data_IF_743710420204
#
_entry.id   IF_743710420204
#
_cell.length_a   1.000
_cell.length_b   1.000
_cell.length_c   1.000
_cell.angle_alpha   90.00
_cell.angle_beta   90.00
_cell.angle_gamma   90.00
#
_symmetry.space_group_name_H-M   'P 1'
#
loop_
_entity.id
_entity.type
_entity.pdbx_description
1 polymer ?
#
# COMPACT_ATOMS: atom_id res chain seq x y z
N UNK A 1 1.54 -8.57 6.61
CA UNK A 1 2.11 -8.66 4.73
C UNK A 1 3.39 -8.05 5.10
N UNK A 2 4.70 -8.94 4.52
CA UNK A 2 5.71 -8.04 4.99
C UNK A 2 5.94 -7.45 3.45
N UNK A 3 5.81 -5.83 3.39
CA UNK A 3 6.19 -4.87 2.76
C UNK A 3 7.56 -5.15 2.06
N UNK A 4 7.21 -4.98 0.34
CA UNK A 4 8.28 -5.62 -0.69
C UNK A 4 9.01 -4.39 -1.04
N UNK A 5 10.45 -4.20 -0.74
CA UNK A 5 11.39 -3.16 -1.26
C UNK A 5 11.71 -3.51 -2.60
N UNK A 6 11.47 -2.49 -3.62
CA UNK A 6 11.69 -2.44 -5.10
C UNK A 6 13.17 -3.21 -4.89
N UNK A 7 13.97 -2.12 -4.02
CA UNK A 7 15.61 -1.65 -3.72
C UNK A 7 15.71 -3.15 -2.92
N UNK A 8 16.39 -4.34 -4.12
CA UNK A 8 16.80 -5.74 -3.67
C UNK A 8 16.00 -6.51 -4.18
N UNK A 9 14.46 -6.62 -4.97
CA UNK A 9 14.27 -7.38 -5.53
C UNK A 9 14.79 -7.99 -5.93
N UNK A 10 15.68 -7.87 -7.28
CA UNK A 10 16.26 -8.28 -8.21
C UNK A 10 17.60 -8.75 -7.89
N UNK A 11 18.30 -9.82 -8.54
CA UNK A 11 19.55 -10.18 -8.86
C UNK A 11 19.94 -10.28 -10.16
N UNK A 12 21.12 -10.20 -10.52
CA UNK A 12 21.65 -10.60 -11.78
C UNK A 12 22.70 -11.73 -11.48
N UNK A 13 22.97 -12.48 -12.50
CA UNK A 13 23.70 -13.61 -12.54
C UNK A 13 24.40 -13.66 -13.84
N UNK A 14 26.13 -13.97 -14.01
CA UNK A 14 26.79 -14.25 -14.96
C UNK A 14 25.75 -15.32 -15.78
N UNK A 15 25.79 -15.60 -16.90
CA UNK A 15 25.62 -16.72 -17.79
C UNK A 15 27.43 -17.14 -18.86
N UNK A 16 27.16 -18.32 -18.48
CA UNK A 16 28.42 -18.82 -20.06
C UNK A 16 28.35 -17.79 -21.25
N UNK A 17 29.31 -17.58 -21.86
CA UNK A 17 29.57 -16.54 -22.48
C UNK A 17 29.12 -17.31 -23.86
N UNK A 18 28.83 -18.11 -24.24
CA UNK A 18 28.08 -18.95 -25.80
C UNK A 18 26.93 -18.69 -25.22
N UNK A 19 26.05 -18.73 -24.24
CA UNK A 19 24.60 -18.71 -23.98
C UNK A 19 24.65 -17.27 -24.13
N UNK A 20 25.44 -16.31 -23.88
CA UNK A 20 25.55 -14.82 -24.10
C UNK A 20 25.37 -14.19 -25.52
N UNK A 21 26.18 -15.09 -26.50
CA UNK A 21 26.37 -14.63 -27.46
C UNK A 21 25.25 -15.30 -28.10
N UNK A 22 24.29 -16.83 -28.24
CA UNK A 22 22.86 -17.22 -28.89
C UNK A 22 21.89 -16.02 -28.13
N UNK A 23 21.64 -15.97 -27.24
CA UNK A 23 20.79 -14.39 -26.90
C UNK A 23 21.28 -13.17 -27.70
N UNK A 24 22.18 -12.88 -27.43
CA UNK A 24 22.25 -11.65 -28.43
C UNK A 24 22.26 -11.72 -29.74
N UNK A 25 22.75 -12.91 -30.38
CA UNK A 25 21.72 -13.45 -31.91
C UNK A 25 20.27 -12.86 -31.66
N UNK A 26 19.52 -13.97 -30.95
CA UNK A 26 17.94 -14.14 -30.50
C UNK A 26 17.43 -12.44 -30.65
N UNK A 27 18.20 -11.75 -29.38
CA UNK A 27 17.96 -10.27 -29.40
C UNK A 27 18.08 -9.39 -30.57
N UNK A 28 18.95 -9.08 -31.44
CA UNK A 28 19.31 -8.91 -32.63
C UNK A 28 18.32 -9.65 -33.96
N UNK A 29 18.35 -10.82 -33.42
CA UNK A 29 17.01 -11.02 -34.68
C UNK A 29 15.69 -10.32 -34.16
N UNK A 30 15.27 -10.34 -33.28
CA UNK A 30 13.59 -9.87 -32.52
C UNK A 30 13.27 -8.25 -32.90
N UNK A 31 14.69 -7.66 -33.28
CA UNK A 31 14.93 -6.64 -33.42
C UNK A 31 14.43 -6.17 -35.20
N UNK A 32 14.90 -7.19 -36.08
CA UNK A 32 14.59 -6.79 -37.44
C UNK A 32 12.90 -6.91 -37.96
N UNK A 33 12.97 -5.52 -38.70
CA UNK A 33 11.27 -5.57 -38.90
C UNK A 33 10.50 -6.52 -39.34
N UNK A 34 10.76 -7.70 -39.65
CA UNK A 34 9.81 -8.65 -39.90
C UNK A 34 8.98 -9.31 -38.58
N UNK A 35 10.01 -9.18 -37.42
CA UNK A 35 9.88 -9.59 -36.58
C UNK A 35 8.88 -8.46 -35.41
N UNK A 36 8.90 -7.41 -35.35
CA UNK A 36 8.64 -6.25 -35.20
C UNK A 36 7.18 -6.60 -34.40
N UNK A 37 6.01 -7.01 -35.05
CA UNK A 37 4.94 -7.07 -34.87
C UNK A 37 5.27 -8.77 -33.51
N UNK A 38 5.71 -9.28 -33.76
CA UNK A 38 5.65 -10.65 -32.71
C UNK A 38 6.46 -9.91 -31.77
N UNK A 39 7.32 -9.31 -31.82
CA UNK A 39 8.46 -8.71 -30.59
C UNK A 39 7.18 -8.03 -29.86
N UNK A 40 6.81 -6.87 -30.40
CA UNK A 40 5.72 -6.22 -29.53
C UNK A 40 4.89 -7.15 -28.84
N UNK A 41 4.03 -7.83 -29.64
CA UNK A 41 2.63 -8.65 -28.73
C UNK A 41 3.28 -9.73 -28.11
N UNK A 42 4.13 -10.23 -27.68
CA UNK A 42 4.75 -10.88 -27.02
C UNK A 42 5.40 -10.13 -25.57
N UNK A 43 5.93 -9.11 -25.93
CA UNK A 43 6.32 -8.48 -24.74
C UNK A 43 5.06 -7.88 -24.24
N UNK A 44 3.78 -6.74 -25.34
CA UNK A 44 3.12 -6.61 -24.23
C UNK A 44 2.02 -7.62 -24.19
N UNK A 45 2.06 -9.38 -24.08
CA UNK A 45 1.59 -10.04 -23.45
C UNK A 45 2.18 -10.34 -22.19
N UNK A 46 3.69 -10.20 -21.99
CA UNK A 46 4.24 -10.82 -20.94
C UNK A 46 4.14 -10.15 -20.02
N UNK A 47 4.17 -8.58 -20.22
CA UNK A 47 3.90 -7.42 -19.52
C UNK A 47 2.50 -6.97 -19.39
N UNK A 48 1.73 -7.40 -19.53
CA UNK A 48 -0.03 -7.25 -19.55
C UNK A 48 -0.74 -6.23 -18.48
N UNK A 49 0.40 -6.81 -16.92
CA UNK A 49 -0.48 -5.87 -16.16
C UNK A 49 -0.08 -4.55 -16.21
N UNK A 50 1.37 -4.20 -16.57
CA UNK A 50 1.66 -3.17 -16.81
C UNK A 50 1.49 -2.16 -17.67
N UNK A 51 1.11 -2.52 -19.08
CA UNK A 51 0.36 -2.27 -20.33
C UNK A 51 -0.85 -2.19 -20.66
N UNK A 52 -1.77 -3.11 -20.04
CA UNK A 52 -3.24 -3.16 -20.27
C UNK A 52 -4.24 -2.38 -18.60
N UNK A 53 -3.33 -2.90 -17.37
CA UNK A 53 -4.31 -2.93 -16.35
C UNK A 53 -3.45 -1.53 -15.40
N UNK A 54 -4.26 -1.59 -14.68
CA UNK A 54 -4.10 -0.07 -13.36
C UNK A 54 -2.48 -0.51 -12.76
N UNK A 55 -2.09 -1.26 -13.20
CA UNK A 55 -0.71 -1.58 -12.31
C UNK A 55 0.16 -0.55 -13.21
N UNK A 56 0.59 -0.72 -14.19
CA UNK A 56 1.38 0.30 -15.19
C UNK A 56 1.31 2.05 -14.47
N UNK A 57 0.42 2.03 -14.37
CA UNK A 57 -0.08 3.58 -13.78
C UNK A 57 0.67 4.35 -12.78
N UNK A 58 0.80 2.80 -11.62
CA UNK A 58 1.28 3.23 -10.22
C UNK A 58 2.67 2.27 -10.02
N UNK A 59 3.08 1.27 -10.99
CA UNK A 59 4.47 0.68 -10.48
C UNK A 59 5.26 0.35 -12.27
N UNK A 60 6.16 0.70 -12.11
CA UNK A 60 7.38 -0.08 -13.70
C UNK A 60 7.01 -0.90 -13.29
N UNK A 61 7.65 -1.93 -14.11
CA UNK A 61 8.22 -3.55 -14.35
C UNK A 61 9.30 -3.48 -13.99
N UNK A 62 9.89 -4.34 -13.07
CA UNK A 62 11.35 -4.62 -12.44
C UNK A 62 12.64 -4.72 -13.96
N UNK A 63 13.45 -4.77 -14.08
CA UNK A 63 14.52 -4.64 -14.96
C UNK A 63 14.50 -6.12 -14.84
N UNK A 64 14.47 -7.16 -14.04
CA UNK A 64 14.46 -8.67 -14.04
C UNK A 64 13.12 -9.42 -14.76
N UNK A 65 11.91 -8.79 -14.31
CA UNK A 65 10.60 -8.70 -15.19
C UNK A 65 10.93 -8.28 -16.34
N UNK A 66 11.50 -7.65 -17.02
CA UNK A 66 11.82 -7.35 -18.27
C UNK A 66 12.58 -8.07 -19.08
N UNK A 67 13.53 -8.79 -18.26
CA UNK A 67 14.61 -9.93 -18.94
C UNK A 67 13.79 -10.86 -19.04
N UNK A 68 13.17 -11.58 -17.99
CA UNK A 68 12.80 -12.61 -18.01
C UNK A 68 11.68 -12.43 -19.35
N UNK A 69 10.64 -11.32 -19.96
CA UNK A 69 9.94 -11.08 -20.26
C UNK A 69 10.45 -11.19 -21.87
N UNK A 70 11.48 -11.04 -21.82
CA UNK A 70 12.93 -11.10 -23.12
C UNK A 70 12.45 -12.37 -22.81
N UNK A 71 12.87 -13.49 -22.46
CA UNK A 71 13.10 -14.75 -22.20
C UNK A 71 12.27 -15.45 -22.93
N UNK A 72 10.83 -15.04 -22.31
CA UNK A 72 9.58 -15.41 -22.83
C UNK A 72 9.48 -15.20 -24.27
N UNK A 73 9.68 -13.95 -24.95
CA UNK A 73 9.38 -13.85 -26.17
C UNK A 73 10.70 -15.00 -27.11
N UNK A 74 11.50 -15.37 -26.63
CA UNK A 74 12.86 -15.73 -27.42
C UNK A 74 12.62 -17.67 -27.40
N UNK A 75 12.29 -17.60 -26.27
CA UNK A 75 11.87 -19.46 -26.12
C UNK A 75 10.46 -19.68 -26.21
N UNK A 76 9.18 -19.05 -25.50
CA UNK A 76 8.02 -19.00 -25.53
C UNK A 76 6.81 -19.22 -25.99
N UNK A 77 7.27 -17.79 -26.70
CA UNK A 77 6.25 -16.68 -27.04
C UNK A 77 5.74 -17.76 -28.82
N UNK A 78 4.58 -18.03 -29.14
CA UNK A 78 3.98 -18.73 -30.14
C UNK A 78 2.84 -17.79 -30.96
N UNK A 79 3.77 -17.52 -32.02
CA UNK A 79 2.83 -16.40 -32.75
C UNK A 79 1.28 -16.99 -32.96
N UNK A 80 0.28 -15.89 -32.92
CA UNK A 80 -0.97 -16.28 -33.41
C UNK A 80 -1.50 -16.86 -35.29
N UNK A 81 -0.50 -16.14 -35.88
CA UNK A 81 -0.39 -16.97 -37.41
C UNK A 81 0.30 -18.03 -37.35
N UNK A 82 0.55 -18.66 -36.44
CA UNK A 82 1.11 -20.18 -36.59
C UNK A 82 2.76 -20.07 -36.88
N UNK A 83 3.37 -19.37 -36.96
CA UNK A 83 5.17 -19.35 -37.05
C UNK A 83 5.45 -19.67 -35.99
N UNK A 84 6.85 -20.65 -35.65
CA UNK A 84 7.50 -20.98 -34.89
C UNK A 84 8.11 -20.15 -33.77
N UNK A 85 8.81 -20.33 -33.00
CA UNK A 85 9.04 -19.45 -31.34
C UNK A 85 10.21 -19.24 -32.21
N UNK A 86 11.06 -18.13 -31.57
CA UNK A 86 11.95 -17.09 -32.16
C UNK A 86 13.65 -18.03 -32.14
N UNK A 87 13.32 -18.98 -31.41
CA UNK A 87 14.55 -19.27 -31.12
C UNK A 87 14.27 -21.19 -32.24
N UNK A 88 13.01 -21.42 -32.13
CA UNK A 88 12.97 -22.72 -33.75
C UNK A 88 13.07 -21.82 -34.63
N UNK A 89 12.84 -20.66 -35.18
CA UNK A 89 12.82 -19.99 -36.54
C UNK A 89 14.60 -19.73 -36.79
N UNK A 90 15.20 -19.70 -35.68
CA UNK A 90 16.74 -19.83 -35.71
C UNK A 90 17.64 -20.97 -35.90
N UNK A 91 16.68 -21.89 -35.11
CA UNK A 91 17.37 -23.48 -35.77
C UNK A 91 16.62 -23.50 -36.79
N UNK A 92 15.96 -23.34 -37.25
CA UNK A 92 15.02 -24.40 -38.67
C UNK A 92 14.97 -23.53 -39.76
N UNK A 93 15.12 -22.45 -39.65
CA UNK A 93 15.01 -21.46 -40.79
C UNK A 93 15.81 -20.49 -41.01
N UNK A 94 16.51 -19.90 -40.30
CA UNK A 94 17.40 -19.13 -40.69
C UNK A 94 18.51 -19.93 -41.03
N UNK A 95 19.29 -19.55 -42.18
CA UNK A 95 20.47 -20.27 -42.90
C UNK A 95 21.82 -19.51 -42.15
N UNK A 96 22.03 -18.71 -41.78
CA UNK A 96 22.89 -18.16 -41.09
C UNK A 96 24.18 -19.08 -40.14
N UNK A 97 25.29 -19.34 -40.43
CA UNK A 97 25.71 -20.16 -39.90
C UNK A 97 26.12 -19.93 -37.94
N UNK A 98 25.53 -20.74 -37.30
CA UNK A 98 26.19 -20.81 -36.02
C UNK A 98 27.09 -21.58 -35.23
N UNK A 99 27.92 -21.16 -34.86
CA UNK A 99 29.10 -21.82 -34.28
C UNK A 99 28.62 -22.71 -33.53
N UNK A 100 29.20 -24.32 -33.33
CA UNK A 100 28.51 -25.20 -32.72
C UNK A 100 28.63 -24.92 -31.12
N UNK A 101 29.60 -24.33 -30.42
CA UNK A 101 29.53 -23.83 -29.13
C UNK A 101 28.15 -22.81 -28.81
N UNK A 102 28.01 -22.19 -29.52
CA UNK A 102 26.18 -21.67 -29.38
C UNK A 102 25.26 -22.61 -29.85
N UNK A 103 25.33 -23.72 -31.04
CA UNK A 103 24.16 -24.46 -30.88
C UNK A 103 23.95 -25.69 -30.09
N UNK A 104 25.00 -25.74 -29.48
CA UNK A 104 24.47 -27.11 -27.87
C UNK A 104 23.83 -26.38 -27.23
N UNK A 105 23.42 -24.89 -27.32
CA UNK A 105 22.36 -24.14 -26.29
C UNK A 105 20.75 -24.31 -26.82
N UNK A 106 20.59 -24.28 -28.05
CA UNK A 106 19.44 -24.19 -28.93
C UNK A 106 18.29 -25.12 -28.23
N UNK A 107 18.71 -26.60 -27.90
CA UNK A 107 17.64 -27.28 -27.45
C UNK A 107 17.41 -27.07 -25.66
N UNK A 108 18.47 -26.90 -25.13
CA UNK A 108 18.54 -26.77 -22.96
C UNK A 108 17.53 -25.30 -23.56
N UNK A 109 17.97 -24.11 -24.39
CA UNK A 109 17.54 -23.22 -23.90
C UNK A 109 15.91 -23.17 -24.66
N UNK A 110 15.30 -24.06 -25.66
CA UNK A 110 14.00 -24.03 -25.98
C UNK A 110 13.62 -24.96 -24.71
N UNK A 111 14.06 -25.72 -24.09
CA UNK A 111 13.03 -26.66 -23.29
C UNK A 111 13.35 -26.05 -21.36
N UNK A 112 13.97 -24.58 -21.51
CA UNK A 112 13.75 -24.00 -20.35
C UNK A 112 12.57 -23.24 -19.92
N UNK A 113 12.23 -23.15 -18.56
CA UNK A 113 11.33 -22.54 -18.01
C UNK A 113 11.80 -21.71 -16.68
N UNK A 114 10.63 -20.41 -16.77
CA UNK A 114 10.43 -19.99 -15.43
C UNK A 114 9.99 -21.09 -13.95
N UNK A 115 10.70 -20.73 -13.17
CA UNK A 115 10.07 -21.84 -11.60
C UNK A 115 10.39 -20.49 -10.71
N UNK A 116 10.07 -21.02 -9.33
CA UNK A 116 10.03 -20.58 -7.99
C UNK A 116 10.60 -21.57 -6.78
N UNK A 117 12.24 -21.44 -6.76
CA UNK A 117 12.92 -21.86 -6.51
C UNK A 117 13.55 -22.11 -4.99
N UNK A 118 13.25 -22.84 -3.80
CA UNK A 118 14.17 -22.55 -2.77
C UNK A 118 15.24 -23.07 -2.63
N UNK A 119 16.48 -22.40 -2.09
CA UNK A 119 17.54 -23.18 -1.78
C UNK A 119 17.56 -24.18 -0.17
N UNK A 120 18.23 -25.33 -0.73
CA UNK A 120 18.27 -26.42 0.54
C UNK A 120 18.98 -26.16 1.37
N UNK A 121 20.06 -25.45 1.15
CA UNK A 121 21.57 -25.08 2.21
C UNK A 121 21.89 -23.93 2.06
N UNK A 122 22.88 -23.26 3.32
CA UNK A 122 23.26 -22.41 3.18
C UNK A 122 24.24 -22.18 1.85
N UNK A 123 24.37 -20.71 0.83
CA UNK A 123 24.86 -20.58 0.04
C UNK A 123 26.18 -20.52 0.45
N UNK A 124 27.23 -21.02 0.17
CA UNK A 124 28.69 -20.93 0.27
C UNK A 124 29.60 -20.52 -1.13
N UNK A 125 30.30 -19.07 -1.06
CA UNK A 125 30.79 -18.67 -2.02
C UNK A 125 31.81 -19.62 -3.29
N UNK A 126 31.23 -19.39 -4.77
CA UNK A 126 31.78 -20.42 -5.40
C UNK A 126 32.08 -22.19 -5.23
N UNK A 127 30.42 -22.73 -4.30
CA UNK A 127 30.03 -24.10 -4.44
C UNK A 127 28.43 -23.54 -5.41
N UNK A 128 28.70 -24.89 -6.45
CA UNK A 128 26.90 -25.16 -6.86
C UNK A 128 26.01 -24.91 -5.68
N UNK A 129 24.46 -24.15 -6.22
CA UNK A 129 23.73 -23.82 -4.90
C UNK A 129 22.63 -25.39 -5.20
N UNK A 130 22.40 -25.56 -4.64
CA UNK A 130 21.74 -26.92 -4.46
C UNK A 130 19.63 -26.03 -4.11
N UNK A 131 18.67 -26.07 -4.85
CA UNK A 131 17.48 -25.78 -5.41
C UNK A 131 16.53 -26.71 -5.45
N UNK A 132 15.58 -26.46 -4.83
CA UNK A 132 13.88 -27.38 -4.88
C UNK A 132 13.00 -26.09 -5.51
N UNK A 133 11.92 -26.83 -6.61
CA UNK A 133 11.44 -26.47 -7.18
C UNK A 133 10.01 -25.91 -6.09
N UNK A 134 9.30 -24.78 -5.38
CA UNK A 134 8.18 -24.97 -4.65
C UNK A 134 7.12 -25.36 -5.38
N UNK A 135 6.90 -25.17 -6.58
CA UNK A 135 5.92 -25.82 -8.06
C UNK A 135 5.87 -27.45 -7.39
N UNK A 136 6.62 -28.24 -7.96
CA UNK A 136 6.94 -29.80 -8.15
C UNK A 136 7.86 -30.56 -7.26
N UNK A 137 8.50 -29.97 -6.21
CA UNK A 137 9.43 -30.34 -5.73
C UNK A 137 10.92 -30.79 -6.28
N UNK A 138 11.07 -30.75 -7.51
CA UNK A 138 11.93 -30.92 -8.54
C UNK A 138 13.21 -30.34 -7.71
N UNK A 139 14.18 -31.21 -7.77
CA UNK A 139 15.94 -31.00 -7.33
C UNK A 139 16.76 -29.97 -8.43
N UNK A 140 17.22 -29.05 -8.30
CA UNK A 140 18.14 -28.44 -9.34
C UNK A 140 19.67 -27.94 -8.97
N UNK A 141 20.17 -27.93 -9.50
CA UNK A 141 21.92 -27.90 -9.20
C UNK A 141 22.43 -26.58 -10.34
N UNK A 142 22.50 -25.18 -9.63
CA UNK A 142 22.71 -23.74 -10.56
C UNK A 142 24.12 -23.51 -10.10
N UNK A 143 25.08 -23.09 -11.03
CA UNK A 143 26.39 -22.59 -10.61
C UNK A 143 26.30 -21.35 -9.82
N UNK A 144 27.14 -21.40 -8.57
CA UNK A 144 27.37 -20.46 -7.32
C UNK A 144 28.29 -18.96 -8.30
N UNK A 145 28.34 -18.27 -7.22
CA UNK A 145 29.18 -17.10 -6.97
C UNK A 145 29.60 -16.18 -6.16
N UNK A 146 29.84 -15.05 -6.61
CA UNK A 146 30.13 -13.72 -5.91
C UNK A 146 28.74 -13.26 -5.11
N UNK A 147 27.34 -13.22 -6.17
CA UNK A 147 26.25 -12.52 -5.65
C UNK A 147 25.35 -13.32 -4.82
N UNK A 148 25.70 -14.41 -4.77
CA UNK A 148 25.51 -15.50 -3.83
C UNK A 148 25.48 -15.39 -2.50
N UNK A 149 25.98 -14.08 -2.18
CA UNK A 149 26.37 -13.56 -0.74
C UNK A 149 25.08 -13.13 -0.18
N UNK A 150 24.12 -12.53 -1.54
CA UNK A 150 22.76 -11.75 -0.95
C UNK A 150 21.72 -12.85 -1.28
N UNK A 151 21.72 -14.44 -1.57
CA UNK A 151 21.12 -15.30 -1.22
C UNK A 151 20.85 -15.78 0.44
N UNK A 152 19.47 -16.24 0.70
CA UNK A 152 19.20 -16.61 1.79
C UNK A 152 18.15 -18.22 1.91
N UNK A 153 17.87 -18.95 3.08
CA UNK A 153 17.34 -20.03 2.65
C UNK A 153 15.86 -19.47 2.73
N UNK A 154 15.73 -18.71 3.44
CA UNK A 154 14.14 -18.36 3.93
C UNK A 154 13.79 -17.45 2.61
N UNK A 155 14.16 -16.87 1.76
CA UNK A 155 13.95 -16.37 0.55
C UNK A 155 13.93 -17.26 -1.00
N UNK A 156 12.64 -17.37 -1.49
CA UNK A 156 12.53 -18.33 -2.94
C UNK A 156 13.26 -17.07 -3.76
N UNK A 157 13.32 -17.78 -4.61
CA UNK A 157 13.78 -17.51 -5.97
C UNK A 157 12.53 -17.42 -7.08
N UNK A 158 12.35 -16.37 -8.06
CA UNK A 158 11.68 -16.69 -9.15
C UNK A 158 12.61 -16.31 -10.46
N UNK A 159 13.09 -16.95 -11.28
CA UNK A 159 14.05 -17.16 -11.68
C UNK A 159 13.52 -18.17 -13.60
N UNK A 160 14.75 -17.82 -14.56
CA UNK A 160 14.54 -19.26 -15.41
C UNK A 160 15.34 -20.12 -15.23
N UNK A 161 15.37 -21.29 -15.42
CA UNK A 161 16.24 -22.43 -14.96
C UNK A 161 16.84 -23.02 -16.67
N UNK A 162 17.75 -23.31 -17.11
CA UNK A 162 18.66 -24.03 -18.54
C UNK A 162 19.16 -24.68 -17.92
N UNK A 163 19.14 -26.20 -18.68
CA UNK A 163 19.34 -27.43 -18.75
C UNK A 163 20.79 -27.23 -18.93
N UNK A 164 22.33 -27.83 -18.49
CA UNK A 164 23.80 -27.57 -18.96
C UNK A 164 23.81 -28.64 -19.99
N UNK A 165 23.90 -27.81 -21.26
CA UNK A 165 24.27 -29.53 -22.37
C UNK A 165 25.51 -29.82 -22.07
N UNK A 166 26.21 -29.37 -21.37
CA UNK A 166 27.72 -30.31 -20.95
C UNK A 166 27.38 -31.49 -20.12
N UNK A 167 26.14 -31.22 -19.27
CA UNK A 167 26.09 -32.44 -18.54
C UNK A 167 24.63 -33.34 -19.15
N UNK A 168 24.63 -34.74 -18.85
CA UNK A 168 23.88 -35.68 -18.93
C UNK A 168 22.18 -35.17 -19.09
N UNK A 169 21.12 -35.37 -20.09
CA UNK A 169 19.88 -35.14 -19.83
C UNK A 169 19.33 -35.37 -18.84
N UNK A 170 19.67 -36.28 -18.20
CA UNK A 170 19.03 -37.32 -16.55
C UNK A 170 19.26 -36.18 -15.62
N UNK A 171 20.38 -35.22 -15.39
CA UNK A 171 21.45 -34.58 -15.05
C UNK A 171 20.60 -33.33 -14.07
N UNK A 172 20.71 -33.00 -13.08
CA UNK A 172 20.02 -31.95 -12.14
C UNK A 172 20.72 -30.79 -12.66
N UNK A 173 22.19 -30.55 -13.44
CA UNK A 173 22.81 -29.50 -13.13
C UNK A 173 21.94 -28.35 -14.61
N UNK A 174 22.17 -27.59 -14.27
CA UNK A 174 21.16 -26.02 -14.94
C UNK A 174 22.28 -25.03 -14.50
N UNK A 175 21.90 -23.94 -15.45
CA UNK A 175 22.52 -22.85 -15.61
C UNK A 175 21.14 -22.09 -15.55
N UNK A 176 21.41 -20.56 -14.82
CA UNK A 176 20.79 -19.17 -14.82
C UNK A 176 20.54 -18.91 -16.15
N UNK A 177 19.02 -17.81 -16.05
CA UNK A 177 19.01 -17.43 -17.10
C UNK A 177 19.29 -16.17 -17.58
N UNK A 178 19.99 -15.75 -16.36
CA UNK A 178 20.78 -14.40 -16.41
C UNK A 178 20.25 -12.83 -15.29
N UNK A 179 19.12 -13.50 -14.81
CA UNK A 179 18.80 -12.78 -13.59
C UNK A 179 17.80 -13.45 -12.51
N UNK A 180 17.27 -13.15 -11.47
CA UNK A 180 16.35 -13.77 -10.52
C UNK A 180 15.83 -12.72 -9.70
N UNK A 181 14.42 -12.92 -8.77
CA UNK A 181 13.71 -12.44 -8.09
C UNK A 181 13.81 -12.97 -7.49
N UNK A 182 14.05 -12.53 -5.50
CA UNK A 182 13.62 -12.59 -4.61
C UNK A 182 12.59 -12.76 -3.92
N UNK A 183 11.92 -13.03 -3.01
CA UNK A 183 10.94 -13.53 -2.83
C UNK A 183 10.39 -13.65 -1.20
N UNK A 184 9.40 -13.17 -0.66
CA UNK A 184 9.17 -13.59 0.90
C UNK A 184 8.31 -15.23 0.77
N UNK A 185 8.55 -15.81 1.60
CA UNK A 185 8.04 -17.44 2.01
C UNK A 185 6.25 -17.22 1.83
N UNK A 186 5.72 -15.76 1.79
CA UNK A 186 4.69 -15.80 1.92
C UNK A 186 4.21 -15.05 0.37
N UNK A 187 4.77 -14.04 0.09
CA UNK A 187 4.93 -14.20 -1.72
C UNK A 187 5.21 -14.93 -2.78
N UNK A 188 5.75 -16.01 -2.91
CA UNK A 188 6.02 -17.36 -3.17
C UNK A 188 5.23 -18.02 -3.09
N UNK A 189 4.51 -18.22 -1.69
CA UNK A 189 3.22 -19.02 -2.02
C UNK A 189 2.03 -18.71 -2.29
N UNK A 190 1.66 -17.47 -2.29
CA UNK A 190 0.69 -16.81 -2.91
C UNK A 190 0.80 -16.65 -3.98
N UNK A 191 1.86 -16.70 -4.73
CA UNK A 191 2.27 -16.41 -6.13
C UNK A 191 2.07 -17.77 -6.85
N UNK A 192 2.23 -19.27 -6.38
CA UNK A 192 2.11 -20.18 -6.57
C UNK A 192 0.78 -20.76 -6.29
N UNK A 193 -0.29 -20.00 -5.47
CA UNK A 193 -1.50 -20.55 -5.67
C UNK A 193 -2.13 -20.10 -6.45
N UNK A 194 -1.86 -18.33 -6.74
CA UNK A 194 -2.78 -17.63 -7.81
C UNK A 194 -2.69 -18.65 -8.97
N UNK A 195 -1.18 -18.87 -9.51
CA UNK A 195 -0.73 -19.63 -10.96
C UNK A 195 -1.45 -21.01 -11.00
N UNK A 196 -1.47 -21.71 -9.44
CA UNK A 196 -1.72 -23.44 -9.69
C UNK A 196 -3.49 -22.92 -10.19
N UNK A 197 -4.37 -21.73 -9.82
CA UNK A 197 -5.57 -21.52 -10.04
C UNK A 197 -5.93 -21.59 -11.52
N UNK A 198 -4.84 -20.82 -11.94
CA UNK A 198 -4.87 -20.20 -13.19
C UNK A 198 -4.42 -21.70 -14.19
N UNK A 199 -3.66 -21.92 -13.45
CA UNK A 199 -3.26 -23.48 -14.29
C UNK A 199 -4.34 -24.37 -14.35
N UNK A 200 -5.17 -24.83 -13.63
CA UNK A 200 -6.48 -25.82 -13.15
C UNK A 200 -7.44 -25.01 -14.49
N UNK A 201 -7.85 -23.92 -14.47
CA UNK A 201 -8.76 -23.27 -15.54
C UNK A 201 -8.37 -23.64 -17.10
N UNK A 202 -7.06 -23.31 -17.32
CA UNK A 202 -6.53 -23.12 -18.38
C UNK A 202 -6.59 -24.92 -18.51
N UNK A 203 -6.15 -25.82 -18.03
CA UNK A 203 -6.36 -27.34 -18.24
C UNK A 203 -7.73 -27.98 -18.48
N UNK A 204 -8.61 -27.19 -17.73
CA UNK A 204 -10.11 -27.79 -17.92
C UNK A 204 -10.67 -26.92 -19.70
N UNK A 205 -10.36 -25.33 -20.04
CA UNK A 205 -10.37 -24.93 -21.04
C UNK A 205 -10.20 -25.71 -22.26
N UNK A 206 -8.73 -25.63 -21.98
CA UNK A 206 -8.00 -26.63 -23.31
C UNK A 206 -8.18 -28.31 -23.51
N UNK A 207 -8.43 -28.69 -22.79
CA UNK A 207 -8.59 -30.30 -22.44
C UNK A 207 -7.71 -31.49 -22.71
N UNK A 208 -6.74 -29.84 -22.11
CA UNK A 208 -4.77 -30.21 -22.22
C UNK A 208 -4.38 -30.88 -20.70
N UNK A 209 -4.69 -32.29 -20.05
CA UNK A 209 -3.99 -32.79 -19.19
C UNK A 209 -2.51 -32.54 -18.72
N UNK A 210 -1.57 -32.16 -19.51
CA UNK A 210 -0.49 -32.19 -19.68
C UNK A 210 -0.13 -31.01 -19.21
N UNK A 211 -0.70 -29.56 -19.17
CA UNK A 211 -1.04 -28.51 -18.29
C UNK A 211 -1.26 -28.82 -17.31
N UNK A 212 -1.15 -30.05 -16.42
CA UNK A 212 -1.00 -30.68 -15.16
C UNK A 212 0.47 -30.54 -14.25
N UNK A 213 1.23 -30.16 -15.36
CA UNK A 213 2.78 -30.29 -14.73
C UNK A 213 3.50 -29.47 -14.92
N UNK A 214 3.51 -28.96 -13.51
CA UNK A 214 4.25 -27.63 -14.03
C UNK A 214 5.36 -26.82 -15.05
N UNK A 215 5.77 -27.80 -14.87
CA UNK A 215 6.83 -27.31 -16.27
C UNK A 215 6.47 -27.18 -17.35
N UNK A 216 5.56 -28.43 -17.97
CA UNK A 216 4.82 -27.96 -19.28
C UNK A 216 3.86 -26.67 -19.23
N UNK A 217 2.89 -26.23 -18.14
CA UNK A 217 2.49 -25.37 -17.70
C UNK A 217 3.49 -24.03 -18.08
N UNK A 218 4.50 -23.80 -17.82
CA UNK A 218 5.44 -22.67 -17.62
C UNK A 218 6.18 -22.62 -18.67
N UNK A 219 6.19 -23.26 -19.46
CA UNK A 219 6.72 -23.51 -20.78
C UNK A 219 5.56 -22.87 -21.76
N UNK A 220 4.26 -22.74 -21.82
CA UNK A 220 3.48 -22.52 -22.53
C UNK A 220 2.49 -21.12 -22.05
N UNK A 221 2.37 -21.25 -20.97
CA UNK A 221 1.92 -20.00 -19.43
C UNK A 221 2.85 -19.29 -18.88
N UNK A 222 4.03 -19.27 -18.55
CA UNK A 222 4.99 -18.70 -18.07
C UNK A 222 4.98 -17.20 -17.89
N UNK A 223 4.49 -16.72 -18.85
CA UNK A 223 4.18 -15.13 -18.35
C UNK A 223 3.05 -14.78 -17.47
N UNK A 224 2.24 -15.60 -17.09
CA UNK A 224 1.06 -15.81 -16.35
C UNK A 224 1.72 -15.70 -14.65
N UNK A 225 3.17 -16.65 -14.36
CA UNK A 225 3.88 -16.52 -13.29
C UNK A 225 4.46 -14.91 -13.34
N UNK A 226 4.56 -14.01 -14.55
CA UNK A 226 4.91 -12.73 -14.32
C UNK A 226 4.17 -11.59 -14.14
N UNK A 227 2.76 -12.14 -14.56
CA UNK A 227 1.22 -11.64 -14.37
C UNK A 227 1.17 -11.33 -12.80
N UNK A 228 1.49 -12.68 -12.06
CA UNK A 228 1.02 -12.70 -10.57
C UNK A 228 1.72 -12.08 -9.86
N UNK A 229 3.52 -11.81 -10.21
CA UNK A 229 4.39 -11.04 -9.20
C UNK A 229 3.39 -9.23 -9.52
N UNK A 230 3.91 -9.22 -10.44
CA UNK A 230 3.34 -8.22 -11.10
C UNK A 230 2.00 -7.34 -10.23
N UNK A 231 0.90 -8.19 -10.16
CA UNK A 231 -0.45 -8.36 -9.26
C UNK A 231 -0.21 -8.04 -7.86
N UNK A 232 0.88 -8.97 -7.16
CA UNK A 232 0.90 -9.18 -6.33
C UNK A 232 2.23 -7.05 -5.89
N UNK A 233 3.13 -7.07 -6.50
CA UNK A 233 3.45 -5.51 -5.92
C UNK A 233 2.73 -4.82 -6.30
N UNK A 234 1.76 -4.72 -7.35
CA UNK A 234 0.46 -3.84 -7.18
C UNK A 234 -0.47 -3.41 -5.73
N UNK A 235 -0.89 -4.65 -5.23
CA UNK A 235 -1.45 -5.01 -4.12
C UNK A 235 -0.64 -4.53 -2.85
N UNK A 236 0.55 -4.99 -2.96
CA UNK A 236 1.74 -4.19 -1.79
C UNK A 236 1.83 -3.00 -1.50
N UNK A 237 1.50 -2.17 -3.03
CA UNK A 237 1.60 -0.82 -2.84
C UNK A 237 0.80 -0.35 -2.50
N UNK A 238 -0.60 -0.62 -2.88
CA UNK A 238 -1.87 -0.48 -2.16
C UNK A 238 -2.32 -0.25 -0.99
N UNK A 239 -1.45 -1.40 -0.40
CA UNK A 239 -1.62 -1.90 1.06
C UNK A 239 -0.62 -0.98 1.45
N UNK A 240 0.69 -0.35 1.45
CA UNK A 240 1.23 0.34 1.88
C UNK A 240 0.61 2.06 2.33
N UNK A 241 0.21 2.45 0.79
CA UNK A 241 -0.73 3.53 0.99
C UNK A 241 -1.65 3.60 1.95
N UNK A 242 -2.84 2.63 2.19
CA UNK A 242 -3.74 2.70 2.75
C UNK A 242 -3.19 2.76 4.61
N UNK A 243 -1.71 1.91 4.87
CA UNK A 243 -1.09 2.16 5.94
C UNK A 243 -0.48 3.17 6.04
N UNK A 244 -0.63 4.33 5.46
CA UNK A 244 0.56 5.44 6.04
C UNK A 244 0.63 5.97 7.61
N UNK A 245 1.65 5.76 8.14
CA UNK A 245 1.75 6.47 9.23
C UNK A 245 2.11 7.96 10.18
N UNK A 246 0.79 8.71 9.79
CA UNK A 246 0.89 9.97 9.79
C UNK A 246 1.53 10.41 11.27
N UNK A 247 2.05 11.23 11.52
CA UNK A 247 3.03 11.94 12.70
C UNK A 247 3.12 13.59 12.60
N UNK A 248 3.19 13.81 13.98
CA UNK A 248 3.37 15.13 14.38
C UNK A 248 5.01 15.35 14.12
N UNK A 249 5.52 16.44 14.06
CA UNK A 249 6.74 17.31 14.12
C UNK A 249 7.74 16.41 15.59
N UNK A 250 6.96 16.34 16.42
CA UNK A 250 7.61 15.42 17.35
C UNK A 250 7.76 14.38 17.65
N UNK A 251 7.26 13.47 16.10
CA UNK A 251 7.09 11.68 16.07
C UNK A 251 6.06 11.05 16.84
N UNK A 252 5.35 12.21 17.35
CA UNK A 252 3.83 11.51 18.14
C UNK A 252 2.78 11.02 16.58
N UNK A 253 1.90 10.60 16.98
CA UNK A 253 0.95 9.82 15.94
C UNK A 253 -0.12 10.74 15.73
N UNK A 254 -0.29 11.22 14.44
CA UNK A 254 -1.10 12.54 13.86
C UNK A 254 -3.18 11.99 14.04
N UNK A 255 -3.67 12.62 15.00
CA UNK A 255 -4.73 12.81 14.90
C UNK A 255 -5.39 13.22 14.32
N UNK A 256 -5.81 12.69 13.31
CA UNK A 256 -6.55 13.40 11.90
C UNK A 256 -7.95 12.66 11.55
N UNK A 257 -8.35 11.76 12.25
CA UNK A 257 -9.30 11.05 12.33
C UNK A 257 -10.51 11.93 13.27
N UNK A 258 -11.02 12.84 12.81
CA UNK A 258 -12.42 13.68 13.54
C UNK A 258 -13.50 13.48 13.30
N UNK A 259 -14.27 13.13 14.74
CA UNK A 259 -15.74 13.66 15.05
C UNK A 259 -15.85 14.36 15.90
N UNK A 260 -16.86 15.24 15.96
CA UNK A 260 -18.04 16.48 16.34
C UNK A 260 -19.15 16.02 16.79
N UNK A 261 -19.47 16.35 18.12
CA UNK A 261 -20.94 16.42 18.61
C UNK A 261 -21.22 17.13 19.80
N UNK A 262 -22.70 17.64 20.04
CA UNK A 262 -22.63 18.36 20.94
C UNK A 262 -23.58 17.73 22.07
N UNK A 263 -24.03 18.10 23.18
CA UNK A 263 -24.47 18.11 24.67
C UNK A 263 -24.57 18.91 25.12
N UNK A 264 -25.57 18.85 26.20
CA UNK A 264 -26.28 19.55 27.18
C UNK A 264 -26.28 19.02 28.23
N UNK A 265 -25.35 18.00 29.08
CA UNK A 265 -25.50 17.57 29.99
C UNK A 265 -23.54 16.82 30.57
N UNK A 266 -23.02 17.60 30.57
CA UNK A 266 -21.22 17.81 30.55
C UNK A 266 -21.19 16.46 31.88
N UNK A 267 -22.12 16.45 32.90
CA UNK A 267 -21.81 16.02 33.93
C UNK A 267 -21.68 14.38 33.73
N UNK A 268 -22.53 14.36 33.11
CA UNK A 268 -22.97 12.78 32.12
C UNK A 268 -21.96 12.13 31.76
N UNK A 269 -21.34 12.78 30.86
CA UNK A 269 -20.55 12.93 29.95
C UNK A 269 -18.91 12.34 30.72
N UNK A 270 -18.99 13.39 31.57
CA UNK A 270 -17.77 13.29 32.48
C UNK A 270 -17.76 11.95 33.25
N UNK A 271 -18.52 11.10 34.05
CA UNK A 271 -19.35 9.98 34.39
C UNK A 271 -19.31 8.72 33.40
N UNK A 272 -19.79 8.94 32.35
CA UNK A 272 -19.49 7.84 31.17
C UNK A 272 -18.08 7.66 30.61
N UNK A 273 -17.39 8.78 30.14
CA UNK A 273 -15.86 9.04 30.14
C UNK A 273 -14.73 8.13 30.93
N UNK A 274 -15.09 8.93 32.41
CA UNK A 274 -14.21 8.47 33.22
C UNK A 274 -14.71 7.11 33.60
N UNK A 275 -16.06 5.90 33.11
CA UNK A 275 -15.89 4.68 33.67
C UNK A 275 -15.72 4.12 32.49
N UNK A 276 -14.47 4.58 30.99
CA UNK A 276 -14.31 4.31 30.09
C UNK A 276 -12.48 3.38 30.76
N UNK A 277 -12.04 2.29 31.01
CA UNK A 277 -10.89 2.08 31.35
C UNK A 277 -9.82 1.88 30.74
N UNK A 278 -9.78 1.77 28.95
CA UNK A 278 -8.96 2.30 28.38
C UNK A 278 -8.79 3.58 27.92
N UNK A 279 -9.79 4.67 28.50
CA UNK A 279 -9.09 6.08 28.87
C UNK A 279 -8.78 6.73 29.97
N UNK A 280 -7.86 7.38 30.19
CA UNK A 280 -6.85 8.36 31.16
C UNK A 280 -7.15 9.64 31.03
N UNK A 281 -7.71 10.14 31.91
CA UNK A 281 -7.67 11.58 32.32
C UNK A 281 -6.51 11.98 32.50
N UNK A 282 -6.30 13.10 31.14
CA UNK A 282 -5.27 14.10 31.45
C UNK A 282 -5.09 15.30 31.88
N UNK A 283 -3.92 15.51 33.08
CA UNK A 283 -4.32 16.82 33.94
C UNK A 283 -3.91 18.05 32.99
N UNK A 284 -4.80 18.60 33.03
CA UNK A 284 -4.61 20.28 32.35
C UNK A 284 -3.05 20.69 33.16
N UNK A 285 -2.25 20.89 31.87
CA UNK A 285 -1.60 22.36 32.60
C UNK A 285 -1.38 22.99 33.21
N UNK A 286 -0.94 23.39 34.54
CA UNK A 286 -1.11 24.51 35.20
C UNK A 286 -0.85 26.25 35.01
N UNK A 287 -0.22 26.43 33.34
CA UNK A 287 -0.43 27.87 33.14
C UNK A 287 -1.51 28.29 32.03
N UNK A 288 -2.70 27.15 31.85
CA UNK A 288 -4.03 27.72 31.66
C UNK A 288 -4.95 28.68 32.63
N UNK A 289 -4.02 28.78 34.17
CA UNK A 289 -4.84 29.45 35.25
C UNK A 289 -4.43 30.89 35.34
N UNK A 290 -3.63 31.21 34.72
CA UNK A 290 -2.86 32.85 34.88
C UNK A 290 -4.14 33.53 34.13
N UNK A 291 -4.78 33.59 34.35
CA UNK A 291 -6.06 35.12 33.88
C UNK A 291 -7.64 34.88 34.57
N UNK A 292 -8.40 33.91 34.51
CA UNK A 292 -9.71 34.22 34.90
C UNK A 292 -10.56 33.81 36.22
N UNK A 293 -10.29 34.94 37.22
CA UNK A 293 -11.24 35.55 38.50
C UNK A 293 -12.26 34.61 38.39
N UNK A 294 -13.28 33.99 37.19
CA UNK A 294 -14.21 33.36 37.05
C UNK A 294 -14.02 31.94 37.12
N UNK A 295 -15.42 31.03 37.85
CA UNK A 295 -15.32 29.86 37.77
C UNK A 295 -16.26 29.29 36.70
N UNK A 296 -15.59 29.02 35.90
CA UNK A 296 -15.93 28.57 34.30
C UNK A 296 -15.91 26.73 34.00
N UNK A 297 -16.52 26.45 33.19
CA UNK A 297 -16.63 24.91 33.40
C UNK A 297 -15.38 24.38 32.62
N UNK A 298 -14.98 23.62 33.71
CA UNK A 298 -13.39 23.29 33.24
C UNK A 298 -13.75 22.15 32.01
N UNK A 299 -12.82 22.42 31.13
CA UNK A 299 -12.34 21.33 29.89
C UNK A 299 -11.96 20.30 30.69
N UNK A 300 -11.72 19.30 29.96
CA UNK A 300 -11.81 17.71 30.30
C UNK A 300 -11.24 17.29 29.28
N UNK A 301 -10.14 16.29 29.47
CA UNK A 301 -9.46 15.37 28.26
C UNK A 301 -9.27 14.32 28.53
N UNK A 302 -9.57 13.08 27.92
CA UNK A 302 -9.08 11.79 27.81
C UNK A 302 -8.51 11.09 26.71
N UNK A 303 -7.74 10.59 27.22
CA UNK A 303 -6.72 10.35 26.12
C UNK A 303 -6.32 8.69 26.21
N UNK A 304 -6.04 8.02 25.22
CA UNK A 304 -6.14 6.49 25.08
C UNK A 304 -4.35 6.34 24.27
N UNK A 305 -3.69 5.92 24.74
CA UNK A 305 -2.50 5.39 24.46
C UNK A 305 -1.79 3.69 24.50
N UNK A 306 -1.45 3.74 23.22
CA UNK A 306 -1.15 2.00 22.61
C UNK A 306 0.78 2.29 22.56
N UNK A 307 1.40 1.13 22.55
CA UNK A 307 2.91 1.52 23.30
C UNK A 307 3.16 2.57 23.20
N UNK A 308 3.25 3.19 24.15
CA UNK A 308 3.35 4.53 24.70
C UNK A 308 2.99 5.86 23.56
N UNK A 309 2.26 5.59 22.45
CA UNK A 309 2.25 6.68 21.48
C UNK A 309 0.41 6.98 22.08
N UNK A 310 0.17 8.59 21.83
CA UNK A 310 -0.93 9.52 22.00
C UNK A 310 -1.89 8.34 20.51
N UNK A 311 -3.15 7.54 20.67
CA UNK A 311 -3.69 7.20 19.75
C UNK A 311 -5.22 7.88 19.89
N UNK A 312 -5.84 8.15 20.71
CA UNK A 312 -6.76 8.67 20.63
C UNK A 312 -6.82 9.85 21.88
N UNK A 313 -7.71 11.11 21.51
CA UNK A 313 -7.56 11.91 22.38
C UNK A 313 -9.38 12.96 22.20
N UNK A 314 -9.97 12.66 24.01
CA UNK A 314 -11.21 13.05 23.72
C UNK A 314 -11.18 14.39 24.24
N UNK A 315 -12.07 15.71 24.24
CA UNK A 315 -11.83 16.65 24.60
C UNK A 315 -13.30 17.52 24.66
N UNK A 316 -13.95 16.88 26.30
CA UNK A 316 -14.97 17.39 26.63
C UNK A 316 -15.42 19.24 26.84
N UNK A 317 -16.06 19.98 26.36
CA UNK A 317 -16.53 21.37 26.77
C UNK A 317 -17.89 21.69 27.56
N UNK A 318 -17.99 22.49 28.11
CA UNK A 318 -19.86 22.78 27.95
C UNK A 318 -20.47 22.43 27.43
N UNK A 319 -20.44 22.50 25.83
CA UNK A 319 -21.62 21.85 25.12
C UNK A 319 -21.16 21.12 23.75
N UNK A 320 -19.91 20.53 24.13
CA UNK A 320 -19.26 19.86 23.05
C UNK A 320 -18.20 19.06 23.10
N UNK A 321 -18.60 17.57 22.65
CA UNK A 321 -17.12 16.46 22.60
C UNK A 321 -16.74 16.81 21.62
N UNK A 322 -15.55 16.91 22.05
CA UNK A 322 -14.80 16.17 20.18
C UNK A 322 -13.72 15.30 20.60
N UNK A 323 -13.93 14.13 19.47
CA UNK A 323 -13.07 13.01 19.64
C UNK A 323 -12.17 13.20 18.16
N UNK A 324 -10.76 12.84 18.59
CA UNK A 324 -9.45 12.61 17.35
C UNK A 324 -9.09 11.52 17.85
N UNK A 325 -8.94 10.97 16.69
CA UNK A 325 -7.47 9.52 16.95
C UNK A 325 -6.90 9.47 15.53
N UNK A 326 -6.44 8.70 15.92
CA UNK A 326 -5.15 8.04 14.69
C UNK A 326 -5.44 7.61 13.39
N UNK A 327 -6.67 7.32 13.03
CA UNK A 327 -7.05 6.11 12.25
C UNK A 327 -8.68 6.34 12.33
N UNK A 328 -9.42 5.82 11.46
CA UNK A 328 -10.85 5.49 10.99
C UNK A 328 -11.36 4.55 11.88
N UNK A 329 -10.51 4.02 11.73
CA UNK A 329 -10.71 2.32 12.68
C UNK A 329 -11.25 2.94 14.19
N UNK A 330 -10.40 3.53 14.86
CA UNK A 330 -10.70 3.47 16.04
C UNK A 330 -11.39 4.83 16.43
N UNK A 331 -11.78 5.76 15.54
CA UNK A 331 -12.73 6.64 15.86
C UNK A 331 -14.03 5.89 15.56
N UNK A 332 -14.30 5.25 14.24
CA UNK A 332 -15.79 4.15 14.40
C UNK A 332 -15.73 3.50 15.40
N UNK A 333 -14.92 2.56 16.38
CA UNK A 333 -14.99 1.87 17.78
C UNK A 333 -15.18 2.75 18.48
N UNK A 334 -14.81 3.95 18.76
CA UNK A 334 -15.09 4.87 20.01
C UNK A 334 -16.37 5.67 19.42
N UNK A 335 -17.33 5.85 17.93
CA UNK A 335 -18.19 5.94 18.14
C UNK A 335 -19.04 5.34 18.72
N UNK A 336 -18.80 4.15 17.93
CA UNK A 336 -20.44 2.84 19.05
C UNK A 336 -20.18 2.93 20.35
N UNK A 337 -18.67 3.01 20.75
CA UNK A 337 -18.83 3.34 22.34
C UNK A 337 -19.69 4.47 22.77
N UNK A 338 -19.28 5.63 22.43
CA UNK A 338 -19.97 6.63 23.04
C UNK A 338 -21.60 6.93 22.81
N UNK A 339 -21.79 6.17 21.36
CA UNK A 339 -23.51 5.66 21.25
C UNK A 339 -23.82 4.97 22.35
N UNK A 340 -23.59 3.63 22.31
CA UNK A 340 -23.54 3.00 23.55
C UNK A 340 -23.95 3.26 24.53
N UNK A 341 -22.76 4.29 25.14
CA UNK A 341 -23.08 4.82 26.93
C UNK A 341 -23.66 5.84 26.74
N UNK A 342 -23.69 6.62 25.86
CA UNK A 342 -24.70 7.85 25.76
C UNK A 342 -25.99 8.14 25.32
N UNK A 343 -26.38 7.23 24.55
CA UNK A 343 -27.20 6.88 23.67
C UNK A 343 -27.53 8.79 23.13
N UNK A 344 -29.30 9.17 23.28
CA UNK A 344 -29.56 10.25 22.91
C UNK A 344 -29.08 11.66 23.26
N UNK A 345 -28.16 11.28 24.20
CA UNK A 345 -27.58 12.43 24.63
C UNK A 345 -26.53 13.01 23.46
N UNK A 346 -25.82 11.97 22.83
CA UNK A 346 -25.20 12.33 21.90
C UNK A 346 -25.67 13.21 20.75
N UNK A 347 -25.54 14.87 20.29
CA UNK A 347 -25.79 14.97 19.05
C UNK A 347 -24.51 14.75 17.64
N UNK A 348 -24.96 13.98 16.97
CA UNK A 348 -23.17 14.15 15.91
C UNK A 348 -23.64 15.34 15.03
N UNK A 349 -22.60 16.04 15.14
CA UNK A 349 -22.77 17.28 13.60
C UNK A 349 -21.65 17.15 12.61
N UNK A 350 -20.80 15.89 13.01
CA UNK A 350 -19.33 16.25 11.44
C UNK A 350 -18.75 14.99 11.89
N UNK A 351 -18.11 14.67 11.01
CA UNK A 351 -16.83 14.03 10.85
C UNK A 351 -15.65 14.07 9.52
N UNK A 352 -14.51 14.11 9.61
CA UNK A 352 -13.10 13.80 9.17
C UNK A 352 -12.84 12.49 9.04
N UNK A 353 -12.43 11.93 8.24
CA UNK A 353 -11.33 10.73 8.06
C UNK A 353 -10.46 11.12 7.03
N UNK A 354 -10.34 12.28 6.84
CA UNK A 354 -9.55 12.58 5.39
C UNK A 354 -8.35 13.17 6.09
N UNK A 355 -6.96 12.10 5.98
CA UNK A 355 -5.71 12.95 5.79
C UNK A 355 -5.47 14.20 5.60
N UNK A 356 -4.08 15.02 5.31
CA UNK A 356 -3.32 15.62 4.78
C UNK A 356 -3.35 15.10 3.09
N UNK A 357 -3.98 15.77 2.27
CA UNK A 357 -3.55 15.35 1.07
C UNK A 357 -1.75 15.21 0.61
N UNK A 358 -1.03 14.15 0.43
CA UNK A 358 0.12 14.07 0.41
C UNK A 358 0.46 13.16 -0.79
N UNK A 359 0.86 13.59 -1.69
CA UNK A 359 1.74 12.79 -3.18
C UNK A 359 2.98 12.14 -2.60
N UNK A 360 2.67 11.00 -2.14
CA UNK A 360 3.48 9.39 -1.80
C UNK A 360 4.07 9.39 -3.33
N UNK A 361 5.73 9.44 -3.26
CA UNK A 361 6.14 8.91 -4.30
C UNK A 361 6.43 7.58 -4.20
N UNK A 362 6.41 6.56 -5.23
CA UNK A 362 6.56 5.25 -5.37
C UNK A 362 7.76 4.25 -5.09
N UNK A 363 8.74 5.25 -4.59
CA UNK A 363 10.50 4.95 -3.71
C UNK A 363 9.67 4.90 -1.93
N UNK A 364 9.10 5.70 -1.59
CA UNK A 364 8.48 5.91 -0.37
C UNK A 364 7.54 5.08 0.29
N UNK A 365 6.31 4.63 -0.83
CA UNK A 365 5.97 3.37 -1.20
C UNK A 365 6.35 1.83 -1.14
N UNK A 366 7.33 1.88 -1.76
CA UNK A 366 8.24 0.88 -1.68
C UNK A 366 9.34 0.55 -1.10
N UNK A 367 9.34 1.49 0.34
CA UNK A 367 9.73 1.13 1.43
C UNK A 367 9.85 -0.05 2.09
N UNK A 368 10.87 -0.97 2.41
CA UNK A 368 10.83 -1.64 3.92
C UNK A 368 10.47 -1.57 5.22
N UNK A 369 10.01 -0.29 5.13
CA UNK A 369 9.51 0.42 6.66
C UNK A 369 8.37 1.02 5.81
N UNK A 370 7.00 1.24 6.98
CA UNK A 370 5.91 2.00 6.35
C UNK A 370 6.38 3.43 6.17
N UNK A 371 5.71 3.53 5.22
CA UNK A 371 5.41 5.06 4.79
C UNK A 371 5.58 6.29 6.22
N UNK A 372 6.08 7.18 6.72
CA UNK A 372 6.07 7.90 7.77
C UNK A 372 5.90 9.44 7.56
N UNK A 373 4.99 10.10 7.44
CA UNK A 373 4.50 11.18 6.96
C UNK A 373 4.54 12.07 8.40
N UNK A 374 5.65 13.26 8.22
CA UNK A 374 5.03 14.36 8.95
C UNK A 374 4.41 15.48 8.81
N UNK A 375 3.00 15.54 9.76
CA UNK A 375 2.34 16.74 9.31
C UNK A 375 3.06 17.96 9.53
N UNK A 376 2.83 18.71 8.54
CA UNK A 376 3.29 20.33 9.12
C UNK A 376 2.01 20.90 9.16
N UNK A 377 2.54 22.36 10.67
CA UNK A 377 1.34 22.85 10.68
C UNK A 377 0.38 23.69 9.70
N UNK A 378 0.92 23.98 8.44
CA UNK A 378 -0.38 24.58 7.45
C UNK A 378 -1.14 23.36 7.18
N UNK A 379 -0.54 22.28 6.32
CA UNK A 379 -1.16 20.60 6.83
C UNK A 379 -2.79 20.71 7.76
N UNK A 380 -2.10 21.15 8.86
CA UNK A 380 -2.64 20.80 10.19
C UNK A 380 -3.82 21.53 9.83
N UNK A 381 -3.53 22.97 9.63
CA UNK A 381 -4.75 24.23 9.54
C UNK A 381 -5.32 23.75 8.90
N UNK A 382 -4.79 23.47 7.62
CA UNK A 382 -5.96 23.22 6.39
C UNK A 382 -6.95 21.96 6.93
N UNK A 383 -6.37 20.67 7.41
CA UNK A 383 -7.55 19.83 7.73
C UNK A 383 -8.66 20.49 8.64
N UNK A 384 -8.07 21.08 9.59
CA UNK A 384 -8.54 21.21 10.78
C UNK A 384 -9.85 23.14 10.06
N UNK A 385 -9.50 23.62 9.56
CA UNK A 385 -10.25 24.38 9.07
C UNK A 385 -11.65 23.82 8.28
N UNK A 386 -11.14 23.24 7.26
CA UNK A 386 -12.00 22.45 6.23
C UNK A 386 -13.17 21.45 7.09
N UNK A 387 -12.79 20.61 8.07
CA UNK A 387 -13.70 20.14 8.89
C UNK A 387 -14.10 21.19 9.75
N UNK A 388 -13.80 22.30 10.27
CA UNK A 388 -14.63 23.33 11.42
C UNK A 388 -15.83 23.91 10.19
N UNK A 389 -15.65 24.37 9.45
CA UNK A 389 -15.83 24.91 7.73
C UNK A 389 -17.37 24.23 7.69
N UNK A 390 -16.66 23.18 7.03
CA UNK A 390 -18.03 21.65 6.79
C UNK A 390 -19.14 22.02 8.23
N UNK A 391 -18.53 21.61 9.30
CA UNK A 391 -19.00 21.38 10.60
C UNK A 391 -19.92 22.78 10.71
N UNK A 392 -19.40 24.07 10.88
CA UNK A 392 -20.08 25.01 11.56
C UNK A 392 -20.59 25.64 10.26
N UNK A 393 -20.85 25.69 9.01
CA UNK A 393 -22.14 26.58 8.24
C UNK A 393 -23.13 25.85 8.32
N UNK A 394 -23.12 24.92 8.45
CA UNK A 394 -24.31 24.04 8.83
C UNK A 394 -24.95 24.22 10.25
N UNK A 395 -24.04 24.63 11.07
CA UNK A 395 -24.39 24.40 12.42
C UNK A 395 -25.72 26.04 13.13
N UNK A 396 -25.77 26.89 12.24
CA UNK A 396 -26.92 27.72 12.15
C UNK A 396 -28.19 26.96 11.51
N UNK A 397 -28.81 26.07 10.83
CA UNK A 397 -30.05 25.89 10.55
C UNK A 397 -30.18 24.54 11.01
N UNK A 398 -29.08 23.46 11.83
CA UNK A 398 -29.68 22.65 12.52
C UNK A 398 -30.10 22.80 14.43
N UNK A 399 -31.14 22.02 14.32
CA UNK A 399 -31.40 22.19 16.34
C UNK A 399 -30.21 22.27 16.87
N UNK A 400 -30.44 22.90 18.14
CA UNK A 400 -28.91 22.87 19.06
C UNK A 400 -29.87 22.48 20.52
N UNK A 401 -29.37 21.42 21.59
CA UNK A 401 -30.04 20.68 22.63
C UNK A 401 -29.89 22.13 23.46
N UNK A 402 -28.89 22.94 23.85
CA UNK A 402 -28.61 23.99 24.37
C UNK A 402 -29.71 25.34 24.16
N UNK A 403 -30.32 25.00 23.02
CA UNK A 403 -31.22 26.15 23.09
C UNK A 403 -32.79 25.61 22.70
N UNK A 404 -32.85 24.81 23.49
CA UNK A 404 -34.36 23.85 23.71
C UNK A 404 -34.59 23.54 22.19
N UNK A 405 -33.70 22.77 21.35
CA UNK A 405 -34.20 22.16 19.95
C UNK A 405 -34.67 23.03 18.74
N UNK A 406 -34.42 24.68 19.27
CA UNK A 406 -34.13 25.91 18.26
C UNK A 406 -33.08 25.82 17.47
N UNK A 407 -33.34 26.27 16.52
CA UNK A 407 -31.88 26.50 15.29
C UNK A 407 -31.13 27.51 15.95
N UNK A 408 -30.04 27.66 15.67
CA UNK A 408 -29.47 29.21 16.22
C UNK A 408 -29.60 30.59 16.04
N UNK A 409 -30.17 30.47 14.17
CA UNK A 409 -31.00 31.03 13.64
C UNK A 409 -32.08 32.16 14.42
N UNK A 410 -33.20 30.91 14.48
CA UNK A 410 -34.11 31.15 14.91
C UNK A 410 -34.11 31.57 16.58
N UNK A 411 -33.49 30.97 17.13
CA UNK A 411 -33.14 32.21 18.40
C UNK A 411 -32.61 33.01 18.29
N UNK A 412 -31.93 33.21 17.94
CA UNK A 412 -31.38 34.82 17.37
C UNK A 412 -31.87 36.31 17.39
N UNK A 413 -33.64 35.69 17.45
CA UNK A 413 -34.28 36.34 16.86
C UNK A 413 -35.13 37.65 18.74
N UNK A 414 -35.21 36.42 19.17
CA UNK A 414 -35.26 36.61 20.94
C UNK A 414 -33.76 37.65 21.65
N UNK A 415 -34.17 38.88 22.38
CA UNK A 415 -32.81 39.28 22.87
C UNK A 415 -32.48 38.41 23.83
N UNK A 416 -33.08 37.82 25.06
CA UNK A 416 -32.61 36.60 25.68
C UNK A 416 -31.73 35.42 25.00
N UNK A 417 -32.53 34.54 24.16
CA UNK A 417 -31.75 33.83 23.24
C UNK A 417 -30.70 33.75 22.27
N UNK A 418 -30.59 35.36 22.26
CA UNK A 418 -29.64 36.03 20.88
C UNK A 418 -28.27 36.36 21.95
N UNK A 419 -28.21 36.69 23.26
CA UNK A 419 -26.80 36.28 24.09
C UNK A 419 -26.32 35.08 24.89
N UNK A 420 -27.18 33.87 24.35
CA UNK A 420 -27.27 32.88 24.65
C UNK A 420 -26.45 31.50 23.12
N UNK A 421 -27.04 32.48 21.95
CA UNK A 421 -26.07 31.93 20.68
C UNK A 421 -24.64 32.63 20.81
N UNK A 422 -24.46 33.99 21.08
CA UNK A 422 -23.74 34.61 21.18
C UNK A 422 -22.50 33.79 22.39
N UNK A 423 -22.75 33.28 23.39
CA UNK A 423 -21.86 32.61 24.34
C UNK A 423 -22.07 31.52 23.94
N UNK A 424 -22.34 30.24 23.28
CA UNK A 424 -22.19 29.03 22.64
C UNK A 424 -20.86 29.29 21.19
N UNK A 425 -21.23 30.18 20.75
CA UNK A 425 -20.50 30.97 19.79
C UNK A 425 -18.72 30.96 20.17
N UNK A 426 -18.96 32.22 21.63
CA UNK A 426 -17.52 32.36 22.38
C UNK A 426 -16.95 31.45 22.82
N UNK A 427 -18.19 30.06 23.34
CA UNK A 427 -17.74 28.90 24.26
C UNK A 427 -16.56 27.96 22.92
N UNK A 428 -17.66 27.79 21.69
CA UNK A 428 -16.95 27.20 20.29
C UNK A 428 -16.06 28.02 20.13
N UNK A 429 -14.94 29.13 20.27
CA UNK A 429 -14.10 30.06 19.71
C UNK A 429 -12.70 29.97 20.92
N UNK A 430 -13.10 30.17 21.96
CA UNK A 430 -12.71 29.92 23.19
C UNK A 430 -12.23 27.96 23.00
N UNK A 431 -12.32 27.25 22.61
CA UNK A 431 -11.82 25.69 22.47
C UNK A 431 -11.59 25.55 21.58
N UNK A 432 -11.59 26.59 20.53
CA UNK A 432 -11.37 26.03 19.26
C UNK A 432 -9.67 25.00 18.85
N UNK A 433 -9.53 23.74 18.31
CA UNK A 433 -8.71 22.94 18.20
C UNK A 433 -7.49 23.21 17.98
N UNK A 434 -7.81 24.15 16.81
CA UNK A 434 -6.27 24.97 16.21
C UNK A 434 -5.85 25.60 17.13
N UNK A 435 -6.72 26.50 18.45
CA UNK A 435 -5.67 26.91 19.94
C UNK A 435 -4.94 25.76 20.34
N UNK A 436 -5.07 24.88 20.49
CA UNK A 436 -4.43 23.45 21.40
C UNK A 436 -3.36 22.97 20.75
N UNK A 437 -3.46 22.74 19.00
CA UNK A 437 -2.65 22.18 18.07
C UNK A 437 -1.83 23.20 17.67
N UNK A 438 -2.03 24.41 17.74
CA UNK A 438 -0.77 25.20 16.51
C UNK A 438 -1.38 26.51 17.59
N UNK A 439 -1.72 26.48 18.29
CA UNK A 439 -1.66 28.09 18.98
C UNK A 439 -2.35 29.09 18.55
N UNK A 440 -3.26 28.78 17.77
CA UNK A 440 -4.28 29.71 16.98
C UNK A 440 -5.54 29.40 16.55
N UNK A 441 -6.51 30.29 16.28
CA UNK A 441 -8.20 29.65 16.28
C UNK A 441 -7.89 29.60 14.34
N UNK A 442 -8.33 28.38 14.28
CA UNK A 442 -8.24 27.91 12.76
C UNK A 442 -9.76 28.03 11.60
N UNK A 443 -10.60 28.59 12.44
CA UNK A 443 -12.13 28.99 12.13
C UNK A 443 -11.98 30.27 12.37
N UNK A 444 -12.57 30.87 11.01
CA UNK A 444 -13.24 32.37 11.57
C UNK A 444 -14.47 32.30 12.32
N UNK A 445 -14.75 32.90 13.35
CA UNK A 445 -16.14 32.33 14.34
C UNK A 445 -16.67 33.59 14.00
N UNK A 446 -16.75 34.98 13.16
CA UNK A 446 -17.33 36.47 12.72
C UNK A 446 -18.11 35.81 11.71
N UNK A 447 -17.96 34.26 10.79
CA UNK A 447 -18.49 34.18 9.84
C UNK A 447 -20.05 33.09 10.49
N UNK A 448 -19.78 32.63 11.88
CA UNK A 448 -20.95 32.14 12.18
C UNK A 448 -21.83 33.17 12.87
N UNK A 449 -21.53 34.23 13.64
CA UNK A 449 -22.36 35.54 14.33
C UNK A 449 -22.50 35.79 12.96
N UNK A 450 -22.09 35.91 11.79
CA UNK A 450 -22.36 37.07 10.68
C UNK A 450 -23.92 35.79 9.82
N UNK A 451 -23.89 34.50 10.10
CA UNK A 451 -25.01 33.72 9.22
C UNK A 451 -26.26 33.42 10.46
N UNK A 452 -26.33 34.04 11.63
CA UNK A 452 -27.03 34.06 13.20
C UNK A 452 -27.49 35.59 13.15
N UNK A 453 -27.18 36.25 12.67
CA UNK A 453 -27.37 37.85 12.60
C UNK A 453 -26.95 38.73 13.83
N UNK A 454 -25.82 38.42 13.93
CA UNK A 454 -25.04 38.71 15.57
C UNK A 454 -23.68 39.98 15.21
N UNK A 455 -23.62 40.72 15.91
CA UNK A 455 -22.57 41.63 15.51
C UNK A 455 -21.58 41.00 15.76
N UNK A 456 -20.22 41.36 15.03
CA UNK A 456 -18.83 40.64 14.60
C UNK A 456 -18.15 41.30 15.93
N UNK A 457 -17.26 40.13 16.24
CA UNK A 457 -16.53 40.39 17.59
C UNK A 457 -14.79 41.37 16.62
N UNK A 458 -14.37 42.42 17.61
CA UNK A 458 -12.69 42.77 17.25
C UNK A 458 -12.10 41.87 17.50
N UNK A 459 -10.87 40.93 16.35
CA UNK A 459 -9.80 40.00 16.24
C UNK A 459 -9.03 40.13 17.52
#
# INVERSE_FOLDING_TARGET
>A
MNRVSDRGMGFWVPRPQTLDALLARLNHLSLKAEFGVQRERALARALKPYVEGDTGRLVAPLEQEMELASLYLFCDYYPEDGQLTLIEQLRDVITEHIPEEERQWLDPLKHSSVDVLKLISVPQAGQDLVLQSLADDTRVILPGGEFVKDLTVDRPLLTRVIHDPSAPPESDRAVWGGCGITLSQADAKTLLDMTSDWRREMEMSTGSFALGEWREFTKRFGYMVLWAFAEQRLAALIDAAVHVEYRTADDQSYLYAIALYDHHEQRMFTDALSGMTDLSLEKSDPADRQGATVRLPSLQQWVQREGGALVAKLTLTAYQLLVECDSPQRLDFLKHRLAAALGFSLHFRGETVVPPVRQLSVAELTADTRPRLVVTHEEERKVLNQFLEKTYLEWPDQPHVALGGQTPRHAALTPAMREKVGELIDDMERHDPGRRRLGLTVFNYNRMRAHVGLEEKPD
#
